data_IF_756135084925
#
_entry.id   IF_756135084925
#
_cell.length_a   1.000
_cell.length_b   1.000
_cell.length_c   1.000
_cell.angle_alpha   90.00
_cell.angle_beta   90.00
_cell.angle_gamma   90.00
#
_symmetry.space_group_name_H-M   'P 1'
#
loop_
_entity.id
_entity.type
_entity.pdbx_description
1 polymer ?
#
# COMPACT_ATOMS: atom_id res chain seq x y z
N UNK A 1 62.81 -24.60 -21.81
CA UNK A 1 62.99 -23.59 -23.41
C UNK A 1 62.25 -22.20 -23.14
N UNK A 2 62.97 -21.34 -23.30
CA UNK A 2 63.61 -20.65 -24.49
C UNK A 2 62.47 -20.16 -25.15
N UNK A 3 62.96 -18.26 -25.14
CA UNK A 3 64.03 -17.93 -25.60
C UNK A 3 63.86 -15.98 -24.89
N UNK A 4 64.66 -15.67 -24.27
CA UNK A 4 65.11 -14.14 -24.77
C UNK A 4 64.21 -13.16 -24.80
N UNK A 5 64.01 -11.75 -23.99
CA UNK A 5 64.67 -10.63 -24.51
C UNK A 5 64.27 -9.75 -25.09
N UNK A 6 64.49 -8.27 -25.46
CA UNK A 6 65.14 -7.59 -24.05
C UNK A 6 64.46 -6.26 -24.06
N UNK A 7 65.31 -5.16 -23.01
CA UNK A 7 65.81 -3.24 -23.00
C UNK A 7 65.06 -2.68 -24.60
N UNK A 8 65.46 -1.57 -24.31
CA UNK A 8 65.49 -0.82 -23.73
C UNK A 8 65.18 1.14 -24.43
N UNK A 9 65.15 2.33 -23.90
CA UNK A 9 65.13 3.33 -22.67
C UNK A 9 64.42 4.79 -22.97
N UNK A 10 64.39 5.38 -21.96
CA UNK A 10 64.08 6.90 -22.06
C UNK A 10 62.88 7.40 -22.32
N UNK A 11 62.34 8.37 -22.16
CA UNK A 11 61.85 9.82 -22.28
C UNK A 11 63.08 11.31 -22.45
N UNK A 12 62.07 11.80 -23.45
CA UNK A 12 61.77 13.49 -23.32
C UNK A 12 60.62 14.53 -23.64
N UNK A 13 60.31 15.12 -22.97
CA UNK A 13 59.43 16.36 -23.25
C UNK A 13 60.46 17.23 -24.23
N UNK A 14 59.48 17.73 -25.04
CA UNK A 14 59.75 18.81 -25.22
C UNK A 14 58.27 19.87 -26.15
N UNK A 15 58.47 21.19 -26.04
CA UNK A 15 57.09 21.64 -26.20
C UNK A 15 57.86 22.40 -27.42
N UNK A 16 57.32 23.09 -28.66
CA UNK A 16 57.38 24.13 -29.81
C UNK A 16 55.89 24.26 -30.25
N UNK A 17 55.65 25.61 -30.93
CA UNK A 17 54.51 26.26 -31.24
C UNK A 17 55.18 27.26 -32.60
N UNK A 18 53.60 27.83 -32.91
CA UNK A 18 53.93 28.57 -34.36
C UNK A 18 53.50 27.88 -35.19
N UNK A 19 52.71 27.94 -36.29
CA UNK A 19 53.16 27.75 -37.60
C UNK A 19 52.24 27.27 -39.04
N UNK A 20 51.46 28.34 -39.39
CA UNK A 20 50.21 28.50 -39.86
C UNK A 20 50.64 28.50 -41.43
N UNK A 21 50.94 27.52 -42.48
CA UNK A 21 50.94 26.94 -43.22
C UNK A 21 49.88 26.13 -44.35
N UNK A 22 49.50 26.56 -45.40
CA UNK A 22 48.13 26.29 -45.70
C UNK A 22 48.96 25.67 -47.07
N UNK A 23 47.27 24.80 -46.94
CA UNK A 23 47.07 23.64 -48.32
C UNK A 23 46.16 23.50 -48.73
N UNK A 24 45.48 24.15 -49.69
CA UNK A 24 43.87 24.18 -50.31
C UNK A 24 43.64 22.84 -50.41
N UNK A 25 43.87 21.71 -50.46
CA UNK A 25 43.15 20.69 -50.98
C UNK A 25 41.83 20.75 -51.41
N UNK A 26 41.55 21.21 -52.26
CA UNK A 26 39.57 20.69 -52.46
C UNK A 26 39.68 19.35 -52.98
N UNK A 27 39.29 18.71 -51.66
CA UNK A 27 38.71 17.61 -51.67
C UNK A 27 37.06 17.17 -52.07
N UNK A 28 36.73 17.08 -53.15
CA UNK A 28 35.47 16.73 -53.35
C UNK A 28 34.23 16.15 -52.62
N UNK A 29 33.36 16.51 -52.58
CA UNK A 29 32.75 16.26 -51.03
C UNK A 29 32.51 14.55 -51.12
N UNK A 30 32.65 13.80 -49.40
CA UNK A 30 31.45 13.27 -49.25
C UNK A 30 31.05 13.29 -48.06
N UNK A 31 30.27 14.20 -47.07
CA UNK A 31 29.94 13.79 -46.19
C UNK A 31 29.20 12.41 -45.82
N UNK A 32 30.10 12.21 -44.82
CA UNK A 32 30.13 10.72 -43.92
C UNK A 32 28.76 11.63 -42.99
N UNK A 33 27.54 11.07 -43.41
CA UNK A 33 26.56 11.63 -42.36
C UNK A 33 26.57 10.57 -41.49
N UNK A 34 26.96 11.62 -40.36
CA UNK A 34 27.02 11.05 -38.64
C UNK A 34 25.62 11.25 -38.44
N UNK A 35 24.96 9.92 -37.89
CA UNK A 35 23.23 10.38 -37.35
C UNK A 35 23.26 10.69 -36.51
N UNK A 36 22.56 12.02 -36.66
CA UNK A 36 22.56 13.02 -35.87
C UNK A 36 21.14 12.08 -34.59
N UNK A 37 21.60 11.40 -34.14
CA UNK A 37 21.02 10.82 -33.28
C UNK A 37 19.94 11.95 -32.18
N UNK A 38 18.70 12.44 -32.27
CA UNK A 38 18.29 13.66 -31.26
C UNK A 38 18.49 12.88 -29.86
N UNK A 39 18.70 14.28 -28.84
CA UNK A 39 18.58 13.45 -27.37
C UNK A 39 17.68 12.63 -27.28
N UNK A 40 17.43 11.69 -26.57
CA UNK A 40 16.08 11.07 -26.46
C UNK A 40 15.30 12.20 -25.84
N UNK A 41 13.91 12.05 -25.89
CA UNK A 41 13.08 13.22 -25.56
C UNK A 41 13.08 12.62 -24.26
N UNK A 42 13.37 13.66 -22.70
CA UNK A 42 13.28 13.23 -21.53
C UNK A 42 12.02 13.63 -20.85
N UNK A 43 11.27 12.56 -21.16
CA UNK A 43 9.61 13.03 -20.97
C UNK A 43 9.69 13.42 -19.73
N UNK A 44 9.74 14.21 -19.08
CA UNK A 44 9.33 14.28 -17.28
C UNK A 44 8.01 13.29 -17.19
N UNK A 45 8.53 12.36 -16.14
CA UNK A 45 7.41 11.58 -16.18
C UNK A 45 6.16 11.78 -15.22
N UNK A 46 5.39 11.36 -15.71
CA UNK A 46 3.80 12.13 -15.50
C UNK A 46 2.97 12.34 -14.40
N UNK A 47 3.19 13.47 -14.03
CA UNK A 47 1.92 13.83 -12.50
C UNK A 47 1.01 13.22 -12.05
N UNK A 48 0.03 12.28 -13.13
CA UNK A 48 -0.43 11.22 -13.02
C UNK A 48 -0.86 9.86 -13.16
N UNK A 49 0.75 9.33 -13.36
CA UNK A 49 1.01 8.23 -13.82
C UNK A 49 1.44 7.35 -12.45
N UNK A 50 1.07 8.05 -11.44
CA UNK A 50 1.30 7.53 -9.91
C UNK A 50 0.28 6.35 -9.49
N UNK A 51 0.44 5.46 -8.30
CA UNK A 51 -0.62 4.88 -7.42
C UNK A 51 -0.71 5.19 -6.50
N UNK A 52 -1.63 5.30 -5.37
CA UNK A 52 -1.63 5.51 -4.06
C UNK A 52 -2.13 3.98 -3.16
N UNK A 53 -1.34 3.52 -2.73
CA UNK A 53 -2.16 2.52 -1.92
C UNK A 53 -1.91 2.81 -0.24
N UNK A 54 -3.06 2.61 0.51
CA UNK A 54 -3.17 2.73 1.79
C UNK A 54 -3.58 1.78 2.58
N UNK A 55 -2.54 1.36 3.89
CA UNK A 55 -3.12 0.41 4.77
C UNK A 55 -3.23 0.98 5.80
N UNK A 56 -4.82 0.76 6.48
CA UNK A 56 -5.27 0.74 7.39
C UNK A 56 -5.95 -0.11 8.50
N UNK A 57 -5.95 -0.08 10.02
CA UNK A 57 -6.52 -0.80 10.92
C UNK A 57 -8.51 -1.34 10.70
N UNK A 58 -8.61 -0.56 10.77
CA UNK A 58 -10.38 -0.53 10.70
C UNK A 58 -10.95 -0.06 9.55
N UNK A 59 -12.39 -0.49 9.01
CA UNK A 59 -12.69 0.24 7.67
C UNK A 59 -13.70 1.45 8.60
N UNK A 60 -12.65 2.20 8.62
CA UNK A 60 -12.81 3.36 8.49
C UNK A 60 -12.24 4.72 8.55
N UNK A 61 -11.02 4.20 9.02
CA UNK A 61 -9.62 4.59 9.26
C UNK A 61 -8.90 5.97 8.21
N UNK A 62 -9.16 5.56 7.41
CA UNK A 62 -8.81 5.83 6.05
C UNK A 62 -9.93 7.15 5.84
N UNK A 63 -11.12 7.21 5.75
CA UNK A 63 -11.76 8.35 5.56
C UNK A 63 -11.11 9.15 6.57
N UNK A 64 -11.11 8.91 7.73
CA UNK A 64 -10.17 10.14 8.87
C UNK A 64 -9.28 10.74 8.45
N UNK A 65 -8.69 9.23 8.41
CA UNK A 65 -7.16 9.85 8.61
C UNK A 65 -6.11 10.24 6.94
N UNK A 66 -6.44 9.63 5.86
CA UNK A 66 -6.10 9.16 4.41
C UNK A 66 -6.94 10.51 4.30
N UNK A 67 -7.92 11.07 4.05
CA UNK A 67 -8.66 12.66 3.61
C UNK A 67 -8.28 13.52 4.25
N UNK A 68 -8.11 14.59 3.09
CA UNK A 68 -8.29 14.68 2.06
C UNK A 68 -7.56 14.26 0.91
N UNK A 69 -6.29 13.67 1.11
CA UNK A 69 -5.70 12.92 0.62
C UNK A 69 -5.98 11.55 -0.62
N UNK A 70 -7.03 10.73 0.01
CA UNK A 70 -7.65 9.65 -0.57
C UNK A 70 -8.55 10.85 -1.88
N UNK A 71 -9.42 11.41 -0.96
CA UNK A 71 -10.36 12.14 -2.29
C UNK A 71 -10.05 12.31 -3.15
N UNK A 72 -8.85 13.35 -3.19
CA UNK A 72 -8.22 14.00 -4.08
C UNK A 72 -7.37 12.72 -5.44
N UNK A 73 -7.22 12.04 -4.68
CA UNK A 73 -6.10 10.61 -5.09
C UNK A 73 -7.61 10.09 -6.52
N UNK A 74 -8.63 9.81 -5.79
CA UNK A 74 -9.88 9.30 -6.32
C UNK A 74 -10.29 10.70 -7.70
N UNK A 75 -10.32 11.74 -7.20
CA UNK A 75 -11.02 12.59 -8.55
C UNK A 75 -9.98 13.29 -9.34
N UNK A 76 -8.58 12.61 -9.20
CA UNK A 76 -7.47 13.17 -10.02
C UNK A 76 -7.56 11.67 -11.28
N UNK A 77 -8.07 10.37 -10.82
CA UNK A 77 -8.20 9.32 -11.43
C UNK A 77 -6.65 8.19 -11.65
N UNK A 78 -5.96 8.61 -10.73
CA UNK A 78 -4.65 7.80 -9.51
C UNK A 78 -5.70 6.42 -9.66
N UNK A 79 -4.52 5.53 -9.73
CA UNK A 79 -4.84 4.13 -9.20
C UNK A 79 -5.18 4.32 -7.47
N UNK A 80 -6.07 4.28 -7.17
CA UNK A 80 -6.13 3.50 -5.41
C UNK A 80 -6.35 2.67 -4.94
N UNK A 81 -5.86 2.01 -3.69
CA UNK A 81 -6.22 0.88 -3.17
C UNK A 81 -5.61 0.90 -1.70
N UNK A 82 -7.11 0.67 -1.28
CA UNK A 82 -7.36 0.35 0.53
C UNK A 82 -7.30 -0.73 0.99
N UNK A 83 -6.45 -1.11 1.96
CA UNK A 83 -6.07 -2.42 2.79
C UNK A 83 -6.87 -2.31 3.95
N UNK A 84 -7.22 -3.15 4.33
CA UNK A 84 -8.48 -2.86 5.64
C UNK A 84 -7.78 -4.35 6.72
N UNK A 85 -6.36 -4.01 7.72
CA UNK A 85 -6.27 -5.49 7.79
C UNK A 85 -6.99 -6.15 9.45
N UNK A 86 -8.08 -5.48 9.61
CA UNK A 86 -9.22 -6.22 10.83
C UNK A 86 -10.94 -6.16 9.64
N UNK A 87 -10.98 -6.92 10.13
CA UNK A 87 -12.83 -7.04 9.86
C UNK A 87 -13.04 -5.51 10.76
N UNK A 88 -12.72 -5.00 11.55
CA UNK A 88 -13.86 -3.92 12.80
C UNK A 88 -14.50 -4.00 13.11
N UNK A 89 -14.62 -5.23 13.80
CA UNK A 89 -15.88 -6.22 13.90
C UNK A 89 -16.27 -5.92 15.81
N UNK A 90 -15.20 -4.98 16.26
CA UNK A 90 -15.70 -4.51 17.90
C UNK A 90 -16.42 -5.87 18.93
N UNK A 91 -17.71 -5.15 19.08
CA UNK A 91 -18.29 -6.00 20.13
C UNK A 91 -19.61 -6.42 19.42
N UNK A 92 -19.86 -6.14 18.03
CA UNK A 92 -20.69 -6.48 16.98
C UNK A 92 -22.05 -6.47 17.09
N UNK A 93 -22.23 -5.36 17.57
CA UNK A 93 -24.06 -4.36 17.82
C UNK A 93 -24.03 -3.31 16.29
N UNK A 94 -25.06 -3.72 15.68
CA UNK A 94 -25.85 -2.56 15.01
C UNK A 94 -26.63 -2.13 15.07
N UNK A 95 -26.51 -1.31 16.25
CA UNK A 95 -27.56 -0.32 16.80
C UNK A 95 -27.17 0.55 16.73
N UNK A 96 -28.22 1.99 16.43
CA UNK A 96 -27.84 3.74 16.45
C UNK A 96 -27.82 4.00 17.97
N UNK A 97 -26.96 4.46 18.41
CA UNK A 97 -27.06 5.02 19.85
C UNK A 97 -26.54 6.58 20.02
N UNK A 98 -27.62 7.97 19.61
CA UNK A 98 -27.37 8.58 19.75
C UNK A 98 -28.26 9.74 20.34
N UNK A 99 -28.35 10.91 20.63
CA UNK A 99 -29.12 11.79 21.42
C UNK A 99 -30.39 12.30 20.27
N UNK A 100 -30.41 11.17 19.08
CA UNK A 100 -31.57 11.58 17.86
C UNK A 100 -32.07 10.27 17.16
N UNK A 101 -31.28 9.12 17.82
CA UNK A 101 -31.24 7.58 17.41
C UNK A 101 -31.31 6.40 18.35
N UNK A 102 -32.29 5.91 18.34
CA UNK A 102 -32.08 4.98 19.33
C UNK A 102 -32.94 3.76 19.02
N UNK A 103 -32.24 2.67 18.20
CA UNK A 103 -32.38 1.23 17.59
C UNK A 103 -32.67 0.78 19.52
N UNK A 104 -33.37 -0.83 19.27
CA UNK A 104 -33.31 -1.35 20.00
C UNK A 104 -32.52 -2.14 20.46
N UNK A 105 -31.97 -2.60 21.39
CA UNK A 105 -30.26 -3.31 21.68
C UNK A 105 -30.85 -4.80 21.00
N UNK A 106 -29.63 -4.87 20.01
CA UNK A 106 -30.01 -6.36 19.30
C UNK A 106 -28.85 -7.27 20.09
N UNK A 107 -29.33 -9.23 19.36
CA UNK A 107 -28.17 -9.69 19.73
C UNK A 107 -26.56 -9.42 19.17
N UNK A 108 -25.15 -9.29 19.78
CA UNK A 108 -24.07 -9.04 18.69
C UNK A 108 -23.99 -10.24 17.72
N UNK A 109 -23.34 -9.54 16.75
CA UNK A 109 -23.29 -10.11 15.49
C UNK A 109 -22.18 -9.78 14.80
N UNK A 110 -20.69 -9.93 14.81
CA UNK A 110 -19.56 -9.63 14.19
C UNK A 110 -19.39 -9.67 12.99
N UNK A 111 -19.70 -11.33 12.13
CA UNK A 111 -19.97 -11.00 11.17
C UNK A 111 -20.74 -10.09 10.11
N UNK A 112 -21.93 -9.78 10.58
CA UNK A 112 -23.05 -8.45 10.31
C UNK A 112 -22.71 -7.56 10.28
N UNK A 113 -22.04 -6.62 11.71
CA UNK A 113 -21.55 -5.84 11.80
C UNK A 113 -19.82 -5.71 10.91
N UNK A 114 -19.42 -6.39 10.79
CA UNK A 114 -17.99 -5.92 9.84
C UNK A 114 -18.88 -5.89 8.40
N UNK A 115 -19.75 -6.73 8.27
CA UNK A 115 -20.28 -6.86 6.79
C UNK A 115 -20.80 -5.32 6.32
N UNK A 116 -21.25 -4.53 7.13
CA UNK A 116 -22.04 -3.79 7.79
C UNK A 116 -21.14 -1.97 7.39
N UNK A 117 -20.08 -2.05 7.92
CA UNK A 117 -19.18 -1.49 7.61
C UNK A 117 -18.17 -1.28 6.37
N UNK A 118 -17.90 -2.72 5.99
CA UNK A 118 -17.71 -2.87 4.56
C UNK A 118 -18.70 -2.21 3.54
N UNK A 119 -19.95 -3.16 3.72
CA UNK A 119 -20.88 -1.85 2.89
C UNK A 119 -20.72 0.10 3.02
N UNK A 120 -20.46 0.19 3.93
CA UNK A 120 -20.37 2.25 4.67
C UNK A 120 -18.72 2.14 3.60
N UNK A 121 -17.96 1.55 3.36
CA UNK A 121 -16.94 1.68 3.02
C UNK A 121 -17.31 1.81 1.55
N UNK A 122 -17.87 0.57 1.16
CA UNK A 122 -18.20 0.45 -0.50
C UNK A 122 -18.77 1.83 -0.99
N UNK A 123 -19.75 1.85 -0.32
CA UNK A 123 -20.89 3.60 -0.35
C UNK A 123 -19.85 4.73 -0.45
N UNK A 124 -19.07 4.87 0.47
CA UNK A 124 -18.35 5.88 0.39
C UNK A 124 -17.17 6.24 -1.17
N UNK A 125 -16.84 4.94 -0.97
CA UNK A 125 -15.55 5.16 -2.41
C UNK A 125 -16.91 5.08 -3.39
N UNK A 126 -17.33 4.37 -3.78
CA UNK A 126 -18.06 5.12 -4.70
C UNK A 126 -18.99 6.54 -5.14
N UNK A 127 -19.25 6.87 -3.66
CA UNK A 127 -19.91 8.21 -3.57
C UNK A 127 -18.37 9.40 -4.31
N UNK A 128 -17.53 9.37 -3.82
CA UNK A 128 -15.84 10.01 -4.05
C UNK A 128 -15.67 9.72 -5.29
N UNK A 129 -15.95 8.48 -6.11
CA UNK A 129 -15.39 8.08 -7.28
C UNK A 129 -15.83 8.54 -8.38
N UNK A 130 -17.88 8.23 -8.39
CA UNK A 130 -18.92 8.47 -9.13
C UNK A 130 -19.56 9.78 -8.97
N UNK A 131 -20.19 9.96 -7.73
CA UNK A 131 -21.22 10.96 -7.24
C UNK A 131 -22.19 9.91 -6.96
N UNK A 132 -21.94 8.74 -7.02
CA UNK A 132 -22.99 7.72 -6.56
C UNK A 132 -23.11 6.64 -5.30
N UNK A 133 -22.96 6.56 -4.40
CA UNK A 133 -23.28 5.80 -2.90
C UNK A 133 -23.36 4.22 -3.46
N UNK A 134 -24.43 4.03 -4.52
CA UNK A 134 -25.14 2.64 -5.17
C UNK A 134 -24.33 2.14 -6.07
N UNK A 135 -23.08 2.70 -6.53
CA UNK A 135 -22.52 2.04 -7.67
C UNK A 135 -21.75 0.53 -7.44
N UNK A 136 -21.64 -0.51 -8.14
CA UNK A 136 -21.53 -1.81 -8.32
C UNK A 136 -20.09 -1.98 -7.64
N UNK A 137 -20.29 -3.38 -7.07
CA UNK A 137 -18.63 -3.62 -6.87
C UNK A 137 -18.41 -5.18 -7.61
N UNK A 138 -17.60 -5.40 -7.90
CA UNK A 138 -17.04 -6.79 -8.51
C UNK A 138 -16.36 -7.49 -6.86
N UNK A 139 -16.71 -8.44 -6.36
CA UNK A 139 -16.44 -8.93 -5.06
C UNK A 139 -15.64 -10.16 -5.32
N UNK A 140 -14.40 -10.73 -5.14
CA UNK A 140 -13.60 -11.47 -5.11
C UNK A 140 -12.86 -12.36 -3.95
N UNK A 141 -12.75 -13.47 -3.71
CA UNK A 141 -11.43 -14.02 -3.07
C UNK A 141 -10.23 -13.86 -3.45
N UNK A 142 -9.22 -13.85 -3.26
CA UNK A 142 -7.53 -14.36 -3.11
C UNK A 142 -6.69 -14.47 -2.22
N UNK A 143 -6.17 -15.79 -2.82
CA UNK A 143 -5.33 -16.18 -2.45
C UNK A 143 -4.01 -14.87 -1.70
N UNK A 144 -3.72 -14.77 -0.42
CA UNK A 144 -2.22 -14.13 0.42
C UNK A 144 -1.14 -14.74 0.06
N UNK A 145 -0.25 -14.27 -0.26
CA UNK A 145 1.32 -14.92 -0.04
C UNK A 145 1.61 -15.29 1.15
N UNK A 146 0.65 -14.91 2.15
CA UNK A 146 0.97 -15.48 3.74
C UNK A 146 0.44 -16.73 3.82
N UNK A 147 -0.55 -17.61 2.78
CA UNK A 147 -0.86 -18.82 2.60
C UNK A 147 -2.22 -18.82 3.12
N UNK A 148 -3.23 -17.36 3.25
CA UNK A 148 -4.23 -17.49 4.03
C UNK A 148 -5.43 -16.46 2.45
N UNK A 149 -6.69 -15.67 2.60
CA UNK A 149 -6.74 -15.04 2.22
C UNK A 149 -7.63 -13.62 1.85
N UNK A 150 -7.94 -13.09 1.44
CA UNK A 150 -7.93 -11.96 1.29
C UNK A 150 -9.68 -11.39 0.53
N UNK A 151 -10.30 -10.57 0.95
CA UNK A 151 -11.64 -10.25 -0.14
C UNK A 151 -11.03 -9.29 -0.93
N UNK A 152 -11.51 -8.63 -1.98
CA UNK A 152 -10.69 -7.68 -3.61
C UNK A 152 -12.06 -7.58 -3.53
N UNK A 153 -12.66 -6.60 -3.63
CA UNK A 153 -14.01 -5.41 -4.03
C UNK A 153 -12.76 -4.25 -5.09
N UNK A 154 -13.45 -4.48 -6.28
CA UNK A 154 -13.01 -3.42 -7.74
C UNK A 154 -14.44 -2.70 -8.23
N UNK A 155 -14.23 -1.56 -8.28
CA UNK A 155 -15.61 -0.53 -8.63
C UNK A 155 -15.99 -0.23 -9.61
N UNK A 156 -17.10 -0.84 -10.43
CA UNK A 156 -17.43 -1.54 -11.79
C UNK A 156 -17.22 -0.09 -12.63
N UNK A 157 -17.86 0.44 -12.16
CA UNK A 157 -17.46 2.10 -12.70
C UNK A 157 -16.43 3.01 -12.58
N UNK A 158 -15.57 2.28 -11.71
CA UNK A 158 -13.83 3.14 -11.86
C UNK A 158 -13.12 1.81 -11.78
N UNK A 159 -12.86 0.91 -12.44
CA UNK A 159 -11.48 0.20 -11.44
C UNK A 159 -10.45 0.34 -11.65
N UNK A 160 -9.60 1.52 -11.80
CA UNK A 160 -8.93 2.03 -10.73
C UNK A 160 -8.82 1.88 -9.17
N UNK A 161 -10.27 2.27 -8.81
CA UNK A 161 -10.27 2.27 -7.15
C UNK A 161 -10.80 1.07 -6.89
N UNK A 162 -9.91 0.45 -5.70
CA UNK A 162 -9.87 -1.07 -4.89
C UNK A 162 -9.91 -1.17 -3.55
N UNK A 163 -10.42 -1.85 -3.29
CA UNK A 163 -10.41 -1.96 -2.00
C UNK A 163 -10.21 -3.40 -1.39
N UNK A 164 -9.24 -4.26 -0.07
CA UNK A 164 -8.78 -5.00 0.09
C UNK A 164 -9.00 -5.32 1.21
N UNK A 165 -9.40 -6.35 1.62
CA UNK A 165 -10.42 -6.68 2.81
C UNK A 165 -9.29 -7.81 3.63
N UNK A 166 -8.26 -7.74 4.58
CA UNK A 166 -7.57 -8.96 5.19
C UNK A 166 -7.96 -9.45 6.22
N UNK A 167 -9.40 -9.41 6.33
CA UNK A 167 -10.19 -9.86 7.21
C UNK A 167 -9.74 -10.22 9.02
N UNK A 168 -8.10 -10.01 9.39
CA UNK A 168 -8.48 -10.26 10.67
C UNK A 168 -9.21 -9.66 11.76
N UNK A 169 -8.95 -10.45 12.68
CA UNK A 169 -9.66 -9.90 14.36
C UNK A 169 -9.22 -8.56 14.62
N UNK A 170 -9.78 -7.48 15.11
CA UNK A 170 -9.74 -6.26 15.78
C UNK A 170 -9.55 -6.70 17.34
N UNK A 171 -8.62 -5.84 17.73
CA UNK A 171 -8.42 -6.27 19.43
C UNK A 171 -9.40 -5.79 20.04
N UNK A 172 -10.40 -5.27 19.31
CA UNK A 172 -11.64 -5.34 20.34
C UNK A 172 -11.24 -3.97 21.54
N UNK A 173 -10.24 -3.23 21.18
CA UNK A 173 -10.12 -1.83 22.44
C UNK A 173 -8.98 -1.53 22.34
N UNK A 174 -9.16 0.00 22.55
CA UNK A 174 -8.10 0.70 22.28
C UNK A 174 -6.94 0.55 22.84
N UNK A 175 -6.70 0.14 24.06
CA UNK A 175 -5.88 -0.20 25.26
C UNK A 175 -5.55 -1.30 26.21
N UNK A 176 -7.02 -1.70 25.88
CA UNK A 176 -6.85 -2.74 26.87
C UNK A 176 -6.29 -4.20 26.20
N UNK A 177 -5.92 -5.03 26.86
CA UNK A 177 -5.30 -6.12 27.34
C UNK A 177 -6.20 -7.45 26.43
N UNK A 178 -5.75 -7.79 25.17
CA UNK A 178 -6.73 -9.05 24.33
C UNK A 178 -5.31 -9.55 23.43
N UNK A 179 -4.54 -11.25 23.44
CA UNK A 179 -3.64 -11.68 22.78
C UNK A 179 -4.13 -11.80 21.60
N UNK A 180 -5.13 -12.10 21.18
CA UNK A 180 -6.41 -12.10 19.83
C UNK A 180 -6.17 -10.71 19.09
N UNK A 181 -5.02 -10.02 18.63
CA UNK A 181 -5.16 -8.74 18.00
C UNK A 181 -3.76 -8.91 17.37
N UNK A 182 -3.60 -7.43 16.98
CA UNK A 182 -2.34 -7.66 15.96
C UNK A 182 -0.88 -7.13 16.74
N UNK A 183 -1.60 -6.38 18.17
CA UNK A 183 -0.57 -6.31 18.93
C UNK A 183 0.02 -7.76 19.82
N UNK A 184 -1.14 -8.57 20.10
CA UNK A 184 -1.00 -9.84 20.01
C UNK A 184 0.15 -10.45 18.94
N UNK A 185 -0.34 -10.65 18.32
CA UNK A 185 0.80 -11.27 17.45
C UNK A 185 1.82 -10.94 16.77
N UNK A 186 1.76 -9.34 17.57
CA UNK A 186 3.57 -8.71 16.77
C UNK A 186 4.15 -8.89 18.13
N UNK A 187 3.65 -9.21 19.51
CA UNK A 187 4.36 -9.33 20.94
C UNK A 187 4.66 -10.56 21.25
N UNK A 188 4.14 -11.54 20.11
CA UNK A 188 4.31 -12.88 19.91
C UNK A 188 3.66 -13.97 21.31
N UNK A 189 2.67 -12.80 22.08
CA UNK A 189 1.67 -13.67 22.70
C UNK A 189 0.03 -14.37 22.03
N UNK A 190 -0.10 -14.27 20.61
CA UNK A 190 -0.66 -15.39 20.46
C UNK A 190 0.16 -15.91 19.03
N UNK A 191 0.49 -17.10 18.97
CA UNK A 191 1.30 -17.56 17.71
C UNK A 191 0.70 -17.41 16.09
N UNK A 192 -1.16 -17.32 16.19
CA UNK A 192 -1.31 -17.25 15.06
C UNK A 192 -2.56 -16.39 15.14
N UNK A 193 -2.81 -14.98 14.57
CA UNK A 193 -4.31 -14.72 14.39
C UNK A 193 -5.06 -15.22 13.81
N UNK A 194 -6.28 -15.31 14.21
CA UNK A 194 -7.27 -15.46 13.40
C UNK A 194 -8.02 -14.89 12.57
N UNK A 195 -8.52 -15.41 11.10
CA UNK A 195 -9.80 -14.13 10.75
C UNK A 195 -10.43 -14.21 11.49
N UNK A 196 -11.68 -12.74 11.03
CA UNK A 196 -12.82 -12.70 11.24
C UNK A 196 -13.91 -12.50 10.06
N UNK A 197 -14.10 -13.69 9.60
CA UNK A 197 -14.88 -13.37 8.18
C UNK A 197 -16.31 -12.53 8.07
N UNK A 198 -16.28 -11.93 7.15
CA UNK A 198 -18.24 -11.20 7.09
C UNK A 198 -19.28 -12.77 7.07
N UNK A 199 -20.27 -12.04 7.37
CA UNK A 199 -21.48 -12.29 6.55
C UNK A 199 -21.96 -12.55 5.09
N UNK A 200 -21.20 -11.48 4.45
CA UNK A 200 -21.22 -11.25 3.11
C UNK A 200 -19.64 -11.50 2.40
N UNK A 201 -18.74 -11.99 2.81
CA UNK A 201 -17.39 -11.94 1.99
C UNK A 201 -17.55 -13.34 1.03
N UNK A 202 -16.67 -12.95 -0.35
CA UNK A 202 -16.97 -14.00 -0.65
C UNK A 202 -15.73 -15.17 -0.34
N UNK A 203 -14.75 -15.06 0.73
CA UNK A 203 -13.95 -15.99 1.44
C UNK A 203 -15.19 -17.36 1.97
N UNK A 204 -14.54 -18.48 1.92
CA UNK A 204 -15.51 -19.27 2.36
C UNK A 204 -14.14 -20.35 3.34
N UNK A 205 -13.28 -20.33 3.30
CA UNK A 205 -12.15 -21.22 3.83
C UNK A 205 -11.52 -20.26 5.22
N UNK A 206 -11.56 -20.59 6.51
CA UNK A 206 -11.13 -19.75 7.38
C UNK A 206 -9.55 -20.10 7.97
N UNK A 207 -9.04 -18.86 7.69
CA UNK A 207 -7.63 -18.58 7.91
C UNK A 207 -6.74 -18.05 8.95
N UNK A 208 -5.74 -18.07 9.57
CA UNK A 208 -4.84 -17.34 11.03
C UNK A 208 -3.59 -17.27 10.16
N UNK A 209 -2.91 -16.04 10.47
CA UNK A 209 -1.37 -15.81 10.08
C UNK A 209 -0.64 -15.47 11.10
N UNK A 210 0.80 -16.41 11.04
CA UNK A 210 1.33 -15.83 12.28
C UNK A 210 1.88 -14.05 11.94
N UNK A 211 2.91 -14.09 13.17
CA UNK A 211 3.65 -12.94 12.71
C UNK A 211 4.45 -12.94 11.10
N UNK A 212 4.95 -13.95 10.85
CA UNK A 212 5.96 -13.59 9.39
C UNK A 212 4.73 -13.86 8.38
N UNK A 213 3.80 -14.53 8.38
CA UNK A 213 2.31 -14.85 7.33
C UNK A 213 1.94 -13.30 6.92
N UNK A 214 1.86 -12.50 8.39
CA UNK A 214 0.94 -11.38 8.34
C UNK A 214 2.01 -10.57 7.48
N UNK A 215 3.18 -10.51 7.74
CA UNK A 215 3.83 -9.97 6.94
C UNK A 215 4.03 -9.99 5.95
N UNK A 216 4.25 -11.41 5.19
CA UNK A 216 4.41 -11.12 4.38
C UNK A 216 3.00 -11.59 3.21
N UNK A 217 1.74 -11.81 3.89
CA UNK A 217 0.93 -11.16 2.96
C UNK A 217 0.43 -10.12 2.91
N UNK A 218 0.47 -9.11 3.65
CA UNK A 218 0.92 -7.25 3.31
C UNK A 218 1.76 -7.15 2.44
N UNK A 219 2.82 -7.84 1.99
CA UNK A 219 3.84 -7.43 1.15
C UNK A 219 3.80 -7.77 -0.32
N UNK A 220 2.64 -9.33 -0.28
CA UNK A 220 1.99 -10.15 -1.19
C UNK A 220 1.21 -8.99 -2.18
N UNK A 221 0.07 -7.57 -1.08
CA UNK A 221 -0.12 -6.79 -1.56
C UNK A 221 0.57 -5.69 -2.14
N UNK A 222 1.26 -5.35 -2.06
CA UNK A 222 2.52 -4.13 -2.41
C UNK A 222 3.01 -5.44 -3.69
N UNK A 223 3.50 -5.72 -3.42
CA UNK A 223 4.03 -7.09 -5.20
C UNK A 223 3.12 -6.41 -6.13
N UNK A 224 1.73 -7.23 -5.91
CA UNK A 224 0.60 -6.99 -6.71
C UNK A 224 0.09 -6.08 -6.92
N UNK A 225 0.03 -4.47 -6.10
CA UNK A 225 -0.36 -3.24 -6.69
C UNK A 225 0.98 -2.24 -7.53
N UNK A 226 1.73 -2.40 -6.96
CA UNK A 226 3.38 -1.73 -6.95
C UNK A 226 2.98 -0.17 -6.98
N UNK A 227 2.85 0.17 -5.90
CA UNK A 227 2.26 1.05 -5.32
C UNK A 227 3.46 2.26 -5.62
N UNK A 228 3.94 3.80 -6.47
CA UNK A 228 4.19 4.19 -5.61
C UNK A 228 4.06 5.45 -5.02
N UNK A 229 3.26 5.42 -3.99
CA UNK A 229 3.45 5.79 -2.35
C UNK A 229 2.00 5.19 -1.57
N UNK A 230 2.76 4.66 -0.70
CA UNK A 230 2.37 4.15 0.13
C UNK A 230 1.76 5.07 1.89
N UNK A 231 0.59 4.73 2.06
CA UNK A 231 0.15 5.46 3.23
C UNK A 231 -0.27 4.37 4.40
N UNK A 232 -0.09 4.90 5.73
CA UNK A 232 -0.15 4.52 7.04
C UNK A 232 -0.33 5.15 8.23
N UNK A 233 -1.06 4.46 9.34
CA UNK A 233 -0.93 4.97 10.48
C UNK A 233 0.46 5.23 11.31
N UNK A 234 0.55 5.70 12.66
CA UNK A 234 1.60 6.04 13.26
C UNK A 234 2.14 4.95 13.70
N UNK A 235 3.05 3.99 13.59
CA UNK A 235 3.69 2.89 14.28
C UNK A 235 4.20 3.32 15.62
N UNK A 236 3.92 4.60 16.03
CA UNK A 236 4.66 5.10 17.32
C UNK A 236 3.84 6.51 17.84
N UNK A 237 2.40 6.25 18.15
CA UNK A 237 1.73 7.74 18.37
C UNK A 237 1.56 7.80 19.94
N UNK A 238 2.67 7.27 20.54
CA UNK A 238 3.12 7.57 22.19
C UNK A 238 2.17 6.81 23.54
N UNK A 239 2.08 7.28 24.67
CA UNK A 239 1.14 7.07 25.73
C UNK A 239 0.92 8.05 26.53
N UNK A 240 -0.51 7.71 27.26
CA UNK A 240 -0.73 8.82 28.19
C UNK A 240 0.26 8.99 29.10
N UNK A 241 0.49 10.42 29.58
CA UNK A 241 1.28 10.99 30.92
C UNK A 241 1.32 9.88 32.06
N UNK A 242 2.72 9.48 32.57
CA UNK A 242 2.86 8.02 33.24
C UNK A 242 2.92 7.15 32.75
N UNK A 243 2.60 6.76 31.00
CA UNK A 243 3.23 5.65 30.83
C UNK A 243 1.84 4.74 30.87
N UNK A 244 0.88 4.93 30.76
CA UNK A 244 -0.62 4.49 30.91
C UNK A 244 -1.20 3.62 29.57
N UNK A 245 -2.37 4.35 29.17
CA UNK A 245 -2.66 3.73 27.70
C UNK A 245 -2.67 4.55 26.51
N UNK A 246 -1.90 3.94 25.28
CA UNK A 246 -2.25 4.18 23.93
C UNK A 246 -2.60 5.90 23.69
N UNK A 247 -1.98 6.72 22.86
CA UNK A 247 -2.92 7.72 22.49
C UNK A 247 -3.54 7.83 21.36
N UNK A 248 -3.68 6.43 20.79
CA UNK A 248 -4.17 5.94 19.55
C UNK A 248 -4.40 4.60 19.99
N UNK A 249 -5.71 3.91 18.95
CA UNK A 249 -6.13 2.69 18.97
C UNK A 249 -4.64 1.48 18.83
N UNK A 250 -4.90 0.60 19.41
CA UNK A 250 -3.49 -0.59 19.20
C UNK A 250 -3.30 -1.23 18.05
N UNK A 251 -4.55 -1.23 17.48
CA UNK A 251 -4.25 -1.87 16.17
C UNK A 251 -4.12 -0.66 15.02
N UNK A 252 -3.99 0.49 15.11
CA UNK A 252 -3.35 0.97 13.78
C UNK A 252 -2.46 1.29 14.56
N UNK A 253 -1.66 0.80 16.22
CA UNK A 253 -0.17 1.19 16.21
C UNK A 253 0.79 0.05 15.84
N UNK A 254 0.28 -0.97 16.13
CA UNK A 254 0.72 -2.24 15.78
C UNK A 254 0.25 -2.74 14.26
N UNK A 255 -0.48 -1.97 13.38
CA UNK A 255 -1.04 -2.85 12.24
C UNK A 255 0.13 -1.36 11.12
N UNK A 256 0.20 -0.15 11.75
CA UNK A 256 1.19 0.58 10.62
C UNK A 256 2.79 -0.24 11.39
N UNK A 257 3.08 -0.95 12.38
CA UNK A 257 4.20 -1.96 12.48
C UNK A 257 4.47 -3.03 11.53
N UNK A 258 3.12 -3.79 11.07
CA UNK A 258 3.00 -4.81 10.38
C UNK A 258 3.51 -4.52 8.84
N UNK A 259 3.04 -3.13 8.30
CA UNK A 259 3.78 -2.77 7.49
C UNK A 259 4.47 -1.80 7.20
N UNK A 260 4.97 -1.45 8.20
CA UNK A 260 6.92 -1.18 8.29
C UNK A 260 7.79 -2.75 8.08
N UNK A 261 7.13 -3.29 8.31
CA UNK A 261 7.95 -4.88 8.21
C UNK A 261 8.07 -5.61 6.80
N UNK A 262 6.90 -5.08 5.95
CA UNK A 262 6.54 -5.24 4.44
C UNK A 262 7.37 -5.17 3.69
#
# INVERSE_FOLDING_TARGET
>A
MSLARRTRLAALLAAFSVGTAGVTAWAYGHETEHPHIPPAAVIAASVTEGSALQVVAHPDDDLFFMNPDLSRSISTGIKVTTVYLTSGESDGRNEAHSPHLQDAAGPADRAAYAEARQNGIRAAYAQMATGDRAGAWQRKAVPTAGGGSAEVDILVARPEVNLVWMELREARSISGDNPESLRGLWDGRTPALGAQLTSGTPVKDWFSYTKDQAVAAIAGVFEAYRPTTIRTQDPTPGRADGGGAFLDHQDHMYGARFVQAA
#
